data_IF_587276035507
#
_entry.id   IF_587276035507
#
_cell.length_a   1.000
_cell.length_b   1.000
_cell.length_c   1.000
_cell.angle_alpha   90.00
_cell.angle_beta   90.00
_cell.angle_gamma   90.00
#
_symmetry.space_group_name_H-M   'P 1'
#
loop_
_entity.id
_entity.type
_entity.pdbx_description
1 polymer ?
#
# COMPACT_ATOMS: atom_id res chain seq x y z
N UNK A 1 26.80 -54.68 -20.08
CA UNK A 1 26.29 -54.28 -21.25
C UNK A 1 25.19 -53.64 -20.26
N UNK A 2 25.08 -52.59 -19.70
CA UNK A 2 24.08 -51.85 -18.53
C UNK A 2 23.24 -51.11 -19.76
N UNK A 3 21.62 -51.40 -19.85
CA UNK A 3 20.94 -50.68 -20.77
C UNK A 3 20.57 -49.48 -19.97
N UNK A 4 20.59 -48.42 -20.07
CA UNK A 4 20.33 -47.42 -19.61
C UNK A 4 18.80 -47.11 -20.01
N UNK A 5 17.45 -47.70 -19.15
CA UNK A 5 16.49 -47.45 -19.46
C UNK A 5 16.21 -46.38 -19.75
N UNK A 6 15.43 -45.76 -20.31
CA UNK A 6 15.09 -44.24 -20.58
C UNK A 6 13.77 -43.84 -20.30
N UNK A 7 13.96 -42.74 -19.78
CA UNK A 7 12.51 -41.93 -19.59
C UNK A 7 11.06 -41.94 -20.06
N UNK A 8 11.19 -42.53 -21.61
CA UNK A 8 9.96 -43.36 -22.17
C UNK A 8 9.88 -44.77 -21.59
N UNK A 9 10.86 -45.81 -21.60
CA UNK A 9 11.10 -46.96 -21.13
C UNK A 9 10.17 -47.21 -19.60
N UNK A 10 10.68 -46.13 -19.08
CA UNK A 10 10.01 -45.80 -17.68
C UNK A 10 8.54 -45.94 -17.47
N UNK A 11 7.86 -45.00 -17.97
CA UNK A 11 6.49 -44.80 -18.24
C UNK A 11 6.00 -45.57 -18.93
N UNK A 12 6.50 -46.46 -19.64
CA UNK A 12 5.55 -47.40 -20.63
C UNK A 12 5.72 -48.97 -19.45
N UNK A 13 7.07 -49.26 -18.62
CA UNK A 13 6.93 -49.94 -17.69
C UNK A 13 6.17 -49.54 -16.00
N UNK A 14 5.95 -48.52 -16.10
CA UNK A 14 4.87 -48.41 -15.00
C UNK A 14 3.69 -48.13 -15.15
N UNK A 15 3.17 -47.89 -16.13
CA UNK A 15 1.88 -48.02 -16.69
C UNK A 15 1.56 -49.79 -16.58
N UNK A 16 2.47 -50.31 -17.03
CA UNK A 16 2.14 -51.58 -17.17
C UNK A 16 1.76 -52.56 -15.40
N UNK A 17 3.12 -51.87 -14.80
CA UNK A 17 2.78 -52.50 -13.09
C UNK A 17 1.92 -51.45 -12.62
N UNK A 18 1.15 -50.64 -12.54
CA UNK A 18 0.12 -50.36 -12.31
C UNK A 18 -0.66 -49.17 -12.98
N UNK A 19 -1.49 -48.19 -12.12
CA UNK A 19 -2.38 -47.70 -13.39
C UNK A 19 -2.20 -45.99 -14.20
N UNK A 20 -2.81 -46.13 -14.71
CA UNK A 20 -2.51 -44.19 -15.61
C UNK A 20 -2.13 -43.32 -14.19
N UNK A 21 -3.11 -43.47 -13.57
CA UNK A 21 -3.15 -42.38 -12.14
C UNK A 21 -1.74 -42.58 -11.17
N UNK A 22 -1.20 -43.74 -11.25
CA UNK A 22 0.67 -43.98 -10.52
C UNK A 22 1.45 -43.97 -11.71
N UNK A 23 1.10 -43.55 -12.63
CA UNK A 23 2.03 -43.25 -13.75
C UNK A 23 2.24 -42.27 -14.24
N UNK A 24 1.06 -41.18 -14.14
CA UNK A 24 0.87 -39.94 -13.84
C UNK A 24 1.64 -39.05 -12.72
N UNK A 25 1.37 -39.46 -11.23
CA UNK A 25 1.82 -39.76 -10.05
C UNK A 25 3.64 -39.32 -10.00
N UNK A 26 3.86 -40.78 -10.64
CA UNK A 26 5.73 -40.80 -11.04
C UNK A 26 5.95 -39.77 -11.83
N UNK A 27 5.57 -39.79 -12.27
CA UNK A 27 6.10 -38.50 -13.94
C UNK A 27 5.46 -37.52 -13.26
N UNK A 28 4.70 -37.10 -12.25
CA UNK A 28 4.91 -35.71 -11.58
C UNK A 28 5.77 -35.27 -10.51
N UNK A 29 6.17 -36.53 -9.39
CA UNK A 29 7.33 -36.04 -8.79
C UNK A 29 8.49 -36.41 -9.41
N UNK A 30 9.20 -37.34 -11.00
CA UNK A 30 10.43 -36.87 -11.74
C UNK A 30 10.19 -34.87 -12.13
N UNK A 31 9.18 -34.63 -12.18
CA UNK A 31 9.13 -33.58 -12.74
C UNK A 31 9.65 -32.55 -11.88
N UNK A 32 8.88 -32.68 -11.16
CA UNK A 32 8.81 -31.87 -9.22
C UNK A 32 10.70 -32.10 -9.18
N UNK A 33 11.60 -33.26 -9.46
CA UNK A 33 13.06 -33.56 -9.14
C UNK A 33 13.91 -32.78 -10.16
N UNK A 34 12.98 -32.75 -11.37
CA UNK A 34 14.04 -31.96 -12.53
C UNK A 34 13.44 -30.29 -12.84
N UNK A 35 12.51 -29.75 -11.82
CA UNK A 35 12.23 -28.58 -11.27
C UNK A 35 11.56 -28.23 -12.85
N UNK A 36 10.98 -29.07 -13.51
CA UNK A 36 10.03 -28.67 -15.06
C UNK A 36 8.52 -28.22 -14.35
N UNK A 37 7.94 -27.07 -13.68
CA UNK A 37 7.36 -27.29 -13.41
C UNK A 37 5.61 -26.37 -14.20
N UNK A 38 6.04 -26.48 -15.64
CA UNK A 38 5.07 -25.97 -16.61
C UNK A 38 4.61 -27.07 -16.79
N UNK A 39 5.41 -28.25 -17.12
CA UNK A 39 5.09 -29.54 -17.61
C UNK A 39 4.52 -30.30 -16.29
N UNK A 40 4.58 -29.91 -15.19
CA UNK A 40 4.00 -30.51 -13.99
C UNK A 40 2.57 -29.92 -13.67
N UNK A 41 2.11 -28.81 -13.85
CA UNK A 41 1.10 -28.24 -14.12
C UNK A 41 0.43 -28.92 -15.34
N UNK A 42 0.63 -29.56 -16.68
CA UNK A 42 0.03 -30.44 -17.36
C UNK A 42 -0.33 -31.44 -16.82
N UNK A 43 0.95 -32.00 -16.13
CA UNK A 43 0.09 -33.31 -15.43
C UNK A 43 -0.45 -33.29 -14.86
N UNK A 44 -0.81 -32.47 -13.55
CA UNK A 44 -1.89 -32.18 -13.41
C UNK A 44 -3.32 -32.06 -13.42
N UNK A 45 -3.30 -31.11 -14.42
CA UNK A 45 -4.44 -31.03 -15.38
C UNK A 45 -4.42 -32.36 -15.86
N UNK A 46 -4.10 -33.00 -16.19
CA UNK A 46 -4.70 -34.69 -16.96
C UNK A 46 -5.08 -35.33 -15.69
N UNK A 47 -4.40 -35.29 -14.31
CA UNK A 47 -4.57 -35.98 -13.10
C UNK A 47 -6.07 -35.58 -12.63
N UNK A 48 -6.36 -33.98 -12.87
CA UNK A 48 -7.59 -33.48 -11.85
C UNK A 48 -8.79 -33.72 -13.11
N UNK A 49 -8.84 -33.84 -14.35
CA UNK A 49 -9.68 -34.13 -15.51
C UNK A 49 -10.28 -36.25 -15.33
N UNK A 50 -8.83 -36.68 -15.27
CA UNK A 50 -9.49 -37.81 -15.14
C UNK A 50 -10.27 -38.31 -13.98
N UNK A 51 -9.91 -37.78 -12.36
CA UNK A 51 -10.49 -38.06 -11.21
C UNK A 51 -12.09 -37.68 -11.29
N UNK A 52 -12.41 -36.52 -12.10
CA UNK A 52 -13.60 -36.12 -12.15
C UNK A 52 -14.62 -36.71 -13.67
N UNK A 53 -13.63 -37.70 -14.44
CA UNK A 53 -14.16 -38.46 -15.50
C UNK A 53 -14.17 -37.64 -16.91
N UNK A 54 -13.41 -36.56 -16.30
CA UNK A 54 -13.27 -36.34 -18.37
C UNK A 54 -12.14 -36.44 -18.65
N UNK A 55 -11.60 -36.61 -20.20
CA UNK A 55 -11.04 -37.11 -20.90
C UNK A 55 -9.86 -36.21 -20.62
N UNK A 56 -8.36 -36.59 -20.97
CA UNK A 56 -7.05 -36.05 -20.29
C UNK A 56 -6.86 -35.01 -21.40
N UNK A 57 -7.37 -34.70 -22.26
CA UNK A 57 -7.29 -33.71 -23.27
C UNK A 57 -8.58 -32.89 -23.21
N UNK A 58 -9.21 -32.90 -22.45
CA UNK A 58 -10.35 -31.69 -22.33
C UNK A 58 -9.94 -30.72 -22.25
N UNK A 59 -10.23 -29.46 -23.41
CA UNK A 59 -9.51 -28.40 -23.48
C UNK A 59 -10.97 -27.38 -23.23
N UNK A 60 -12.46 -27.54 -23.33
CA UNK A 60 -13.24 -26.45 -22.86
C UNK A 60 -13.31 -25.96 -21.75
N UNK A 61 -13.37 -24.56 -21.50
CA UNK A 61 -13.59 -23.62 -19.79
C UNK A 61 -14.55 -24.69 -18.77
N UNK A 62 -15.32 -25.69 -19.64
CA UNK A 62 -16.21 -26.48 -18.20
C UNK A 62 -17.49 -25.48 -18.42
N UNK A 63 -17.75 -24.60 -19.71
CA UNK A 63 -19.48 -24.25 -19.21
C UNK A 63 -20.62 -25.56 -19.83
N UNK A 64 -20.12 -26.50 -19.99
CA UNK A 64 -21.31 -26.92 -20.61
C UNK A 64 -20.85 -28.33 -19.50
N UNK A 65 -20.17 -28.12 -18.65
CA UNK A 65 -20.31 -29.52 -17.50
C UNK A 65 -21.58 -28.88 -16.10
N UNK A 66 -21.65 -30.26 -15.80
CA UNK A 66 -23.03 -29.75 -14.57
C UNK A 66 -21.70 -29.19 -13.38
N UNK A 67 -22.76 -28.13 -12.54
CA UNK A 67 -21.89 -27.22 -12.14
C UNK A 67 -21.03 -28.38 -10.77
N UNK A 68 -21.15 -29.19 -10.13
CA UNK A 68 -20.49 -29.90 -9.13
C UNK A 68 -19.31 -30.03 -10.18
N UNK A 69 -19.30 -30.52 -11.33
CA UNK A 69 -18.34 -31.24 -11.66
C UNK A 69 -17.17 -30.39 -12.33
N UNK A 70 -17.71 -29.05 -12.76
CA UNK A 70 -17.07 -27.46 -12.88
C UNK A 70 -16.28 -26.64 -11.95
N UNK A 71 -16.84 -26.98 -10.84
CA UNK A 71 -16.62 -26.38 -9.09
C UNK A 71 -15.23 -27.88 -9.27
N UNK A 72 -15.09 -28.93 -9.15
CA UNK A 72 -14.53 -29.61 -8.88
C UNK A 72 -12.97 -29.78 -9.95
N UNK A 73 -13.16 -29.59 -11.37
CA UNK A 73 -12.25 -28.69 -12.08
C UNK A 73 -11.50 -27.60 -11.96
N UNK A 74 -12.34 -26.17 -11.48
CA UNK A 74 -11.55 -25.43 -11.11
C UNK A 74 -10.59 -25.65 -9.76
N UNK A 75 -11.66 -26.09 -8.49
CA UNK A 75 -10.87 -26.40 -7.62
C UNK A 75 -9.14 -27.30 -7.57
N UNK A 76 -9.80 -28.09 -8.20
CA UNK A 76 -8.53 -28.82 -9.01
C UNK A 76 -7.38 -28.09 -9.77
N UNK A 77 -7.79 -27.33 -10.53
CA UNK A 77 -6.80 -26.18 -11.44
C UNK A 77 -6.08 -25.22 -10.75
N UNK A 78 -6.79 -24.93 -9.52
CA UNK A 78 -6.01 -23.76 -8.87
C UNK A 78 -5.13 -24.68 -7.50
N UNK A 79 -5.69 -25.56 -6.57
CA UNK A 79 -4.39 -26.08 -6.41
C UNK A 79 -3.03 -26.66 -6.75
N UNK A 80 -3.72 -27.38 -8.70
CA UNK A 80 -2.10 -27.02 -9.35
C UNK A 80 -1.79 -25.89 -9.41
N UNK A 81 -2.21 -25.20 -9.90
CA UNK A 81 -1.45 -23.37 -9.85
C UNK A 81 -0.41 -23.29 -8.58
N UNK A 82 -1.37 -23.58 -7.25
CA UNK A 82 -0.72 -23.00 -6.17
C UNK A 82 0.70 -24.33 -6.14
N UNK A 83 0.55 -25.41 -6.58
CA UNK A 83 1.95 -26.41 -6.25
C UNK A 83 2.90 -25.75 -7.10
N UNK A 84 2.69 -25.69 -8.45
CA UNK A 84 3.75 -25.00 -9.66
C UNK A 84 4.08 -23.82 -9.40
N UNK A 85 3.20 -22.37 -8.67
CA UNK A 85 3.80 -21.50 -8.65
C UNK A 85 4.81 -21.37 -7.18
N UNK A 86 4.45 -22.32 -6.04
CA UNK A 86 5.16 -21.91 -5.24
C UNK A 86 6.71 -22.75 -5.32
N UNK A 87 6.82 -23.97 -6.29
CA UNK A 87 7.63 -24.60 -6.99
C UNK A 87 8.79 -23.66 -7.87
N UNK A 88 7.74 -22.55 -8.59
CA UNK A 88 8.64 -21.39 -9.81
C UNK A 88 9.16 -20.65 -8.49
N UNK A 89 8.46 -20.26 -7.63
CA UNK A 89 8.77 -19.13 -6.33
C UNK A 89 10.03 -20.11 -5.81
N UNK A 90 10.20 -21.06 -5.57
CA UNK A 90 11.77 -21.67 -4.55
C UNK A 90 12.42 -21.73 -5.30
N UNK A 91 12.14 -21.82 -6.52
CA UNK A 91 13.39 -22.22 -7.79
C UNK A 91 13.60 -20.59 -8.43
N UNK A 92 13.18 -19.37 -7.71
CA UNK A 92 13.45 -18.27 -7.70
C UNK A 92 13.37 -16.94 -9.24
N UNK A 93 12.36 -18.29 -9.36
CA UNK A 93 11.41 -17.71 -10.89
C UNK A 93 10.38 -17.12 -10.80
N UNK A 94 10.55 -15.62 -9.96
CA UNK A 94 9.75 -15.09 -9.76
C UNK A 94 8.27 -14.20 -10.38
N UNK A 95 8.50 -14.40 -11.78
CA UNK A 95 7.31 -13.96 -12.60
C UNK A 95 6.57 -14.69 -12.55
N UNK A 96 7.42 -16.08 -13.40
CA UNK A 96 6.60 -16.93 -13.59
C UNK A 96 5.81 -17.64 -12.53
N UNK A 97 6.13 -17.58 -11.34
CA UNK A 97 5.39 -18.42 -9.90
C UNK A 97 4.24 -16.92 -9.49
N UNK A 98 4.56 -16.15 -9.76
CA UNK A 98 3.35 -14.99 -9.66
C UNK A 98 2.19 -15.43 -10.92
N UNK A 99 2.76 -15.58 -12.05
CA UNK A 99 1.75 -15.73 -13.27
C UNK A 99 0.90 -17.02 -12.48
N UNK A 100 1.50 -17.99 -12.29
CA UNK A 100 -0.16 -19.04 -11.48
C UNK A 100 -0.61 -18.86 -10.45
N UNK A 101 0.12 -17.86 -9.59
CA UNK A 101 -0.65 -17.20 -8.79
C UNK A 101 -1.92 -16.06 -8.80
N UNK A 102 -1.67 -15.42 -9.80
CA UNK A 102 -2.78 -14.75 -10.52
C UNK A 102 -4.12 -15.44 -10.60
N UNK A 103 -4.17 -16.27 -11.12
CA UNK A 103 -5.86 -16.66 -10.88
C UNK A 103 -6.36 -16.93 -9.63
N UNK A 104 -5.80 -17.45 -8.43
CA UNK A 104 -5.93 -18.11 -7.35
C UNK A 104 -6.26 -16.82 -6.33
N UNK A 105 -5.95 -15.59 -6.22
CA UNK A 105 -6.26 -14.03 -5.65
C UNK A 105 -5.26 -13.93 -4.37
N UNK A 106 -5.04 -15.45 -4.00
CA UNK A 106 -4.31 -15.39 -2.77
C UNK A 106 -2.55 -14.86 -2.57
N UNK A 107 -2.71 -13.72 -2.30
CA UNK A 107 -1.22 -13.16 -1.81
C UNK A 107 -0.48 -13.97 -1.32
N UNK A 108 -0.96 -14.49 -0.41
CA UNK A 108 -0.06 -14.57 0.99
C UNK A 108 1.03 -15.31 0.40
N UNK A 109 0.66 -16.45 0.57
CA UNK A 109 1.98 -17.59 -0.25
C UNK A 109 3.17 -17.07 -0.79
N UNK A 110 2.92 -15.92 -1.71
CA UNK A 110 3.30 -15.68 -2.52
C UNK A 110 4.38 -14.39 -1.81
N UNK A 111 4.08 -14.37 -0.91
CA UNK A 111 4.37 -12.56 -0.06
C UNK A 111 5.61 -13.70 0.95
N UNK A 112 4.92 -14.98 1.39
CA UNK A 112 5.96 -15.42 2.07
C UNK A 112 7.04 -16.31 1.51
N UNK A 113 6.79 -16.23 0.38
CA UNK A 113 7.73 -17.12 -0.34
C UNK A 113 9.15 -16.08 -0.98
N UNK A 114 8.25 -14.81 -1.61
CA UNK A 114 8.90 -13.97 -1.85
C UNK A 114 10.12 -13.28 -0.45
N UNK A 115 9.36 -13.66 0.73
CA UNK A 115 10.34 -12.77 1.93
C UNK A 115 11.66 -13.70 2.12
N UNK A 116 12.14 -15.05 1.74
CA UNK A 116 13.19 -15.67 1.55
C UNK A 116 13.82 -15.63 0.57
N UNK A 117 13.91 -15.32 -0.36
CA UNK A 117 14.71 -14.71 -1.73
C UNK A 117 15.58 -13.82 -1.23
N UNK A 118 16.94 -14.14 -1.24
CA UNK A 118 17.96 -13.09 -1.30
C UNK A 118 17.79 -12.19 -2.14
N UNK A 119 17.50 -10.56 -2.10
CA UNK A 119 17.69 -9.58 -3.27
C UNK A 119 18.57 -9.43 -3.63
N UNK A 120 19.08 -9.84 -5.41
CA UNK A 120 20.51 -9.13 -5.89
C UNK A 120 20.20 -8.38 -7.10
N UNK A 121 21.39 -8.13 -7.63
CA UNK A 121 20.93 -7.25 -9.05
C UNK A 121 20.01 -8.07 -10.26
N UNK A 122 20.35 -9.16 -10.29
CA UNK A 122 19.47 -10.41 -11.36
C UNK A 122 17.98 -9.93 -11.37
N UNK A 123 17.65 -10.26 -9.80
CA UNK A 123 16.07 -10.46 -9.28
C UNK A 123 15.79 -9.40 -8.76
N UNK A 124 16.07 -8.07 -8.83
CA UNK A 124 15.78 -7.02 -7.86
C UNK A 124 14.09 -6.34 -8.79
N UNK A 125 14.71 -6.33 -10.37
CA UNK A 125 13.17 -5.79 -10.69
C UNK A 125 12.42 -6.69 -10.89
N UNK A 126 12.64 -7.74 -10.73
CA UNK A 126 11.48 -9.05 -10.57
C UNK A 126 10.21 -8.52 -9.08
N UNK A 127 11.56 -8.57 -8.29
CA UNK A 127 10.87 -8.49 -6.89
C UNK A 127 10.02 -7.33 -6.82
N UNK A 128 10.97 -6.56 -7.30
CA UNK A 128 10.18 -4.95 -7.17
C UNK A 128 8.51 -5.00 -8.04
N UNK A 129 8.63 -5.75 -9.50
CA UNK A 129 7.65 -5.65 -10.53
C UNK A 129 6.23 -6.50 -9.41
N UNK A 130 6.67 -7.53 -8.83
CA UNK A 130 5.92 -8.44 -8.09
C UNK A 130 5.57 -7.96 -6.94
N UNK A 131 6.32 -7.38 -6.01
CA UNK A 131 5.78 -7.04 -4.91
C UNK A 131 5.13 -5.44 -4.36
N UNK A 132 5.83 -4.53 -5.96
CA UNK A 132 5.03 -3.17 -5.66
C UNK A 132 3.96 -3.40 -6.63
N UNK A 133 3.96 -3.25 -8.09
CA UNK A 133 3.39 -3.37 -9.15
C UNK A 133 2.22 -4.00 -9.01
N UNK A 134 2.34 -5.08 -8.76
CA UNK A 134 1.07 -6.22 -8.53
C UNK A 134 0.75 -6.20 -7.31
N UNK A 135 1.13 -5.65 -6.15
CA UNK A 135 0.64 -5.39 -5.02
C UNK A 135 0.64 -6.70 -4.26
N UNK A 136 1.26 -7.66 -4.14
CA UNK A 136 1.88 -8.69 -3.12
C UNK A 136 1.87 -8.04 -1.92
N UNK A 137 3.46 -7.35 -2.06
CA UNK A 137 4.04 -6.76 -0.83
C UNK A 137 4.42 -5.09 -1.24
N UNK A 138 3.69 -4.52 -1.04
CA UNK A 138 4.31 -3.13 -1.36
C UNK A 138 4.91 -2.60 -0.78
N UNK A 139 5.04 -2.75 0.78
CA UNK A 139 6.44 -2.07 1.58
C UNK A 139 7.67 -2.52 1.29
N UNK A 140 7.23 -3.60 1.14
CA UNK A 140 8.76 -4.43 0.80
C UNK A 140 9.37 -3.88 -0.73
N UNK A 141 8.46 -3.81 -1.47
CA UNK A 141 8.88 -3.27 -2.68
C UNK A 141 8.96 -2.08 -3.01
N UNK A 142 8.57 -1.47 -2.36
CA UNK A 142 8.48 0.42 -2.20
C UNK A 142 9.95 0.37 -1.53
N UNK A 143 10.48 -0.45 -0.03
CA UNK A 143 11.73 -0.28 0.15
C UNK A 143 13.07 -0.63 -0.83
N UNK A 144 12.41 -1.54 -1.71
CA UNK A 144 13.93 -2.19 -2.18
C UNK A 144 13.92 -0.52 -3.29
N UNK A 145 12.85 -0.22 -3.77
CA UNK A 145 12.69 1.02 -4.49
C UNK A 145 13.84 2.40 -3.87
N UNK A 146 13.16 2.10 -2.60
CA UNK A 146 14.15 3.38 -1.86
C UNK A 146 15.68 3.19 -1.64
N UNK A 147 15.65 1.72 -1.47
CA UNK A 147 16.88 1.57 -0.84
C UNK A 147 18.00 1.45 -2.33
N UNK A 148 17.39 1.13 -3.71
CA UNK A 148 18.35 0.75 -4.80
C UNK A 148 18.62 2.16 -5.60
N UNK A 149 17.06 2.43 -5.72
CA UNK A 149 16.85 3.63 -7.15
C UNK A 149 17.15 5.08 -6.83
N UNK A 150 17.27 5.24 -5.23
CA UNK A 150 17.39 6.56 -4.06
C UNK A 150 15.94 7.14 -3.78
N UNK A 151 16.13 7.98 -3.38
CA UNK A 151 14.96 9.27 -2.91
C UNK A 151 14.17 9.28 -3.86
N UNK A 152 14.61 10.33 -4.79
CA UNK A 152 14.03 11.08 -5.66
C UNK A 152 12.97 10.37 -6.95
N UNK A 153 13.84 8.64 -7.68
CA UNK A 153 13.12 7.83 -7.78
C UNK A 153 11.77 7.24 -7.26
N UNK A 154 12.02 6.95 -5.41
CA UNK A 154 11.04 6.73 -4.81
C UNK A 154 9.74 7.61 -4.45
N UNK A 155 10.12 8.57 -4.69
CA UNK A 155 9.28 10.15 -4.51
C UNK A 155 8.50 9.84 -6.05
N UNK A 156 9.09 9.66 -6.78
CA UNK A 156 8.00 9.56 -8.69
C UNK A 156 7.13 8.19 -8.45
N UNK A 157 7.87 7.79 -7.98
CA UNK A 157 7.19 5.68 -7.94
C UNK A 157 6.33 6.01 -6.73
N UNK A 158 6.55 6.40 -5.67
CA UNK A 158 5.17 6.49 -4.59
C UNK A 158 3.91 7.62 -5.41
N UNK A 159 4.28 8.72 -5.85
CA UNK A 159 3.20 9.60 -6.29
C UNK A 159 2.09 8.67 -7.99
N UNK A 160 3.38 8.18 -8.44
CA UNK A 160 2.48 7.32 -9.75
C UNK A 160 2.05 5.99 -9.85
N UNK A 161 2.57 5.13 -8.43
CA UNK A 161 2.43 3.96 -8.45
C UNK A 161 1.56 3.18 -7.15
N UNK A 162 1.53 3.92 -5.83
CA UNK A 162 1.45 3.81 -4.52
C UNK A 162 -0.06 4.26 -4.19
N UNK A 163 -0.80 5.36 -4.49
CA UNK A 163 -1.98 6.13 -4.45
C UNK A 163 -3.05 4.83 -5.34
N UNK A 164 -2.73 4.00 -6.40
CA UNK A 164 -3.44 2.89 -6.62
C UNK A 164 -2.97 1.55 -5.67
N UNK A 165 -2.71 1.79 -4.43
CA UNK A 165 -2.91 0.47 -3.61
C UNK A 165 -4.17 1.21 -2.53
N UNK A 166 -4.20 -0.28 -1.78
CA UNK A 166 -5.08 0.27 -0.60
C UNK A 166 -4.31 0.63 0.80
N UNK A 167 -5.07 2.03 1.48
CA UNK A 167 -4.67 3.05 2.42
C UNK A 167 -4.07 2.58 3.30
N UNK A 168 -3.77 0.96 3.69
CA UNK A 168 -3.02 0.33 4.51
C UNK A 168 -1.41 0.39 3.84
N UNK A 169 -1.71 -0.26 2.50
CA UNK A 169 -0.20 -0.13 2.04
C UNK A 169 0.34 0.91 1.57
N UNK A 170 -0.36 2.15 1.57
CA UNK A 170 0.08 3.71 1.00
C UNK A 170 0.81 3.95 2.79
N UNK A 171 0.05 4.34 3.19
CA UNK A 171 0.80 4.37 4.76
C UNK A 171 1.93 3.39 5.22
N UNK A 172 2.58 2.07 5.11
CA UNK A 172 3.31 1.47 5.10
C UNK A 172 5.08 1.91 4.39
N UNK A 173 4.45 2.37 2.72
CA UNK A 173 5.55 2.80 1.70
C UNK A 173 5.59 4.05 1.85
N UNK A 174 4.55 5.19 2.75
CA UNK A 174 4.87 6.13 3.24
C UNK A 174 5.68 6.46 4.45
N UNK A 175 5.51 5.78 5.55
CA UNK A 175 6.52 5.41 6.72
C UNK A 175 7.62 5.33 6.34
N UNK A 176 7.83 4.59 5.05
CA UNK A 176 9.13 4.13 5.23
C UNK A 176 9.96 5.04 4.71
N UNK A 177 9.37 6.11 3.93
CA UNK A 177 10.02 7.11 2.97
C UNK A 177 10.44 8.31 4.17
N UNK A 178 9.55 8.61 4.87
CA UNK A 178 9.17 9.16 7.02
C UNK A 178 10.72 9.24 6.56
N UNK A 179 10.93 7.78 7.68
CA UNK A 179 11.40 7.10 8.39
C UNK A 179 13.24 7.36 7.43
N UNK A 180 13.39 6.63 5.93
CA UNK A 180 14.22 7.21 5.47
C UNK A 180 15.13 8.27 5.40
N UNK A 181 14.22 9.66 4.66
CA UNK A 181 14.51 10.98 4.88
C UNK A 181 14.77 11.75 6.03
N UNK A 182 14.13 11.30 7.43
CA UNK A 182 14.42 11.69 8.43
C UNK A 182 15.83 11.72 8.72
N UNK A 183 16.36 9.75 8.71
CA UNK A 183 17.46 9.64 9.05
C UNK A 183 18.67 9.71 8.06
N UNK A 184 18.56 10.27 7.03
CA UNK A 184 19.27 11.01 5.77
C UNK A 184 19.66 12.38 6.38
N UNK A 185 18.49 13.44 6.86
CA UNK A 185 18.68 14.66 7.12
C UNK A 185 19.29 14.94 8.68
N UNK A 186 18.99 14.15 9.68
CA UNK A 186 19.18 13.64 11.10
C UNK A 186 20.86 13.76 11.09
N UNK A 187 21.28 12.82 10.14
CA UNK A 187 22.77 12.66 9.79
C UNK A 187 23.22 13.57 9.17
N UNK A 188 22.68 14.33 8.34
CA UNK A 188 24.14 15.48 7.36
C UNK A 188 23.73 16.66 8.50
N UNK A 189 22.50 16.73 8.81
CA UNK A 189 22.48 17.65 10.52
C UNK A 189 24.01 17.86 11.49
N UNK A 190 23.74 16.38 11.88
CA UNK A 190 24.38 16.00 12.81
C UNK A 190 25.97 16.21 12.53
N UNK A 191 26.31 15.84 11.13
CA UNK A 191 27.43 15.65 10.85
C UNK A 191 27.76 17.02 10.50
N UNK A 192 26.83 17.90 10.49
CA UNK A 192 27.75 19.53 10.03
C UNK A 192 27.64 20.27 11.21
N UNK A 193 26.78 20.03 12.28
CA UNK A 193 27.45 20.66 14.02
C UNK A 193 28.53 19.88 14.14
N UNK A 194 28.69 18.41 14.26
CA UNK A 194 29.80 18.32 14.23
C UNK A 194 31.21 18.41 14.18
N UNK A 195 31.17 19.04 12.84
CA UNK A 195 32.43 19.79 12.19
C UNK A 195 32.37 21.08 12.35
N UNK A 196 31.55 21.97 13.40
CA UNK A 196 31.35 23.07 13.22
C UNK A 196 31.82 23.45 14.83
N UNK A 197 31.15 22.72 15.53
CA UNK A 197 31.08 22.69 17.17
C UNK A 197 32.30 21.70 17.45
N UNK A 198 32.67 20.68 16.72
CA UNK A 198 33.89 19.87 17.42
C UNK A 198 33.44 18.72 18.12
N UNK A 199 32.04 18.45 18.08
CA UNK A 199 31.33 17.43 19.04
C UNK A 199 30.30 17.18 18.76
N UNK A 200 29.59 15.74 17.81
CA UNK A 200 28.68 15.01 17.38
C UNK A 200 27.76 15.51 18.56
N UNK A 201 26.17 16.02 18.35
CA UNK A 201 25.24 16.41 19.23
C UNK A 201 24.83 15.01 19.70
N UNK A 202 23.80 14.88 20.72
CA UNK A 202 24.12 13.52 21.41
C UNK A 202 22.01 13.61 21.31
N UNK A 203 21.27 14.96 20.54
CA UNK A 203 20.15 15.22 20.68
C UNK A 203 19.01 14.23 19.73
N UNK A 204 17.55 14.19 20.05
CA UNK A 204 17.12 13.15 19.66
C UNK A 204 15.71 13.62 18.71
N UNK A 205 16.13 14.60 18.21
CA UNK A 205 15.14 15.87 17.50
C UNK A 205 15.58 16.64 16.61
N UNK A 206 15.30 16.46 15.04
CA UNK A 206 15.95 17.92 14.31
C UNK A 206 15.60 19.08 15.14
N UNK A 207 14.12 19.28 15.72
CA UNK A 207 14.03 20.52 16.30
C UNK A 207 14.64 20.53 17.15
N UNK A 208 15.13 20.00 17.99
CA UNK A 208 16.40 20.24 18.71
C UNK A 208 17.95 20.45 18.30
N UNK A 209 18.61 19.72 16.85
CA UNK A 209 19.31 20.38 16.28
C UNK A 209 19.37 21.79 15.92
N UNK A 210 18.45 21.68 15.31
CA UNK A 210 18.19 23.47 14.61
C UNK A 210 17.97 24.49 15.25
N UNK A 211 17.34 24.10 16.78
CA UNK A 211 17.01 25.11 17.83
C UNK A 211 18.42 25.54 17.77
N UNK A 212 18.19 27.34 18.17
CA UNK A 212 19.23 27.82 18.46
C UNK A 212 20.38 28.59 17.59
N UNK A 213 20.71 27.62 16.19
CA UNK A 213 21.77 27.05 15.22
C UNK A 213 21.33 27.73 14.10
N UNK A 214 20.93 28.77 13.83
CA UNK A 214 20.60 29.57 12.99
C UNK A 214 21.93 29.90 11.25
N UNK A 215 22.74 29.66 11.83
CA UNK A 215 23.89 29.24 11.27
C UNK A 215 23.99 28.60 10.29
N UNK A 216 22.70 27.05 10.32
CA UNK A 216 23.17 26.12 9.87
C UNK A 216 21.94 26.55 8.26
N UNK A 217 21.67 27.57 8.18
CA UNK A 217 21.27 27.87 7.09
C UNK A 217 21.57 29.04 6.78
N UNK A 218 22.48 29.56 6.62
CA UNK A 218 23.02 31.23 6.45
C UNK A 218 23.42 30.55 5.05
N UNK A 219 23.23 31.81 3.93
CA UNK A 219 23.96 31.28 2.81
C UNK A 219 23.25 30.58 1.65
N UNK A 220 21.83 30.36 2.40
CA UNK A 220 20.72 29.42 1.72
C UNK A 220 21.62 27.94 1.43
N UNK A 221 22.45 27.34 2.66
CA UNK A 221 22.67 26.03 3.40
C UNK A 221 21.40 25.54 3.69
N UNK A 222 21.43 24.21 2.90
CA UNK A 222 20.52 22.51 2.99
C UNK A 222 21.44 22.01 3.22
N UNK A 223 21.17 20.40 4.12
CA UNK A 223 21.61 19.58 4.30
C UNK A 223 20.81 18.45 3.62
N UNK A 224 19.89 18.16 3.13
CA UNK A 224 18.51 17.45 1.88
C UNK A 224 18.00 18.11 1.45
N UNK A 225 18.01 17.58 -0.08
CA UNK A 225 17.37 18.10 -1.50
C UNK A 225 16.02 18.88 -0.65
N UNK A 226 15.80 19.82 -1.00
CA UNK A 226 14.55 20.84 -0.40
C UNK A 226 13.48 20.17 -1.28
N UNK A 227 13.43 19.91 -2.27
CA UNK A 227 11.90 18.81 -3.20
C UNK A 227 12.16 17.70 -2.34
N UNK A 228 12.94 16.80 -2.62
CA UNK A 228 12.78 15.48 -1.45
C UNK A 228 11.91 16.04 0.06
N UNK A 229 12.14 16.94 0.68
CA UNK A 229 11.77 17.38 1.71
C UNK A 229 10.19 17.99 2.02
N UNK A 230 9.98 18.60 0.95
CA UNK A 230 8.48 18.44 1.21
C UNK A 230 7.44 17.85 0.08
N UNK A 231 8.07 16.98 -0.40
CA UNK A 231 7.07 15.66 -1.00
C UNK A 231 6.70 15.13 -0.01
N UNK A 232 8.19 14.86 0.62
CA UNK A 232 7.81 13.51 1.94
C UNK A 232 7.20 14.31 3.02
N UNK A 233 7.07 15.45 3.70
CA UNK A 233 5.85 16.19 4.36
C UNK A 233 4.84 16.14 3.57
N UNK A 234 4.26 16.26 2.52
CA UNK A 234 3.16 15.72 1.81
C UNK A 234 2.36 14.69 1.59
N UNK A 235 3.36 13.56 1.34
CA UNK A 235 2.71 12.26 1.52
C UNK A 235 2.96 11.93 2.91
N UNK A 236 3.69 12.24 4.43
CA UNK A 236 3.18 11.86 5.48
C UNK A 236 1.69 12.26 6.27
N UNK A 237 0.99 13.34 4.91
CA UNK A 237 -0.47 13.66 5.72
C UNK A 237 -1.51 12.01 6.02
N UNK A 238 -1.34 10.84 4.95
CA UNK A 238 -2.05 9.96 5.39
C UNK A 238 -1.64 9.01 5.93
N UNK A 239 -0.52 9.30 6.94
CA UNK A 239 0.13 8.31 8.16
C UNK A 239 -1.15 8.65 9.60
N UNK A 240 -1.09 7.39 9.94
CA UNK A 240 -2.18 7.52 11.57
C UNK A 240 -1.22 7.04 11.80
N UNK A 241 -0.27 5.98 12.37
CA UNK A 241 0.72 5.77 13.14
C UNK A 241 1.74 6.87 14.11
N UNK A 242 1.86 6.64 15.33
CA UNK A 242 2.66 8.28 15.83
C UNK A 242 4.14 8.12 15.92
N UNK A 243 4.87 6.87 15.18
CA UNK A 243 6.50 6.74 15.56
C UNK A 243 6.20 7.31 14.32
N UNK A 244 6.15 7.07 12.68
CA UNK A 244 6.61 8.29 11.71
C UNK A 244 5.53 9.23 11.76
N UNK A 245 4.49 9.67 12.40
CA UNK A 245 4.14 11.09 12.35
C UNK A 245 4.89 12.10 12.84
N UNK A 246 5.73 11.27 14.39
CA UNK A 246 6.60 12.18 14.87
C UNK A 246 8.05 12.65 14.07
N UNK A 247 8.22 11.71 13.01
CA UNK A 247 9.34 11.75 12.66
C UNK A 247 8.75 13.15 11.33
N UNK A 248 7.66 12.93 10.80
CA UNK A 248 7.14 14.02 9.89
C UNK A 248 7.11 15.22 10.52
N UNK A 249 6.48 15.28 11.53
CA UNK A 249 6.39 16.68 12.23
C UNK A 249 7.86 17.12 12.45
N UNK A 250 9.02 16.08 12.91
CA UNK A 250 10.50 16.75 13.27
C UNK A 250 11.15 17.35 11.93
N UNK A 251 10.65 16.69 10.59
CA UNK A 251 10.75 17.25 8.96
C UNK A 251 10.50 18.70 9.02
N UNK A 252 9.05 18.94 9.56
CA UNK A 252 8.15 20.38 9.65
C UNK A 252 9.34 21.23 10.25
N UNK A 253 9.78 20.95 11.70
CA UNK A 253 10.75 21.73 12.38
C UNK A 253 11.39 22.61 11.62
N UNK A 254 12.71 21.28 11.10
CA UNK A 254 13.97 21.96 9.77
C UNK A 254 13.76 22.71 8.82
N UNK A 255 12.26 22.17 7.99
CA UNK A 255 11.68 22.56 6.88
C UNK A 255 11.48 24.21 7.45
N UNK A 256 10.75 24.84 8.68
CA UNK A 256 10.86 26.09 8.67
C UNK A 256 11.41 26.96 9.06
N UNK A 257 13.25 26.73 8.88
CA UNK A 257 14.39 27.38 9.07
C UNK A 257 14.77 27.40 7.89
N UNK A 258 14.63 26.60 6.60
CA UNK A 258 15.11 27.06 5.09
C UNK A 258 14.52 28.33 4.86
N UNK A 259 15.51 28.92 3.99
CA UNK A 259 15.76 30.11 2.81
C UNK A 259 14.08 30.44 2.51
N UNK A 260 13.60 31.26 2.40
CA UNK A 260 12.08 30.87 2.04
C UNK A 260 11.99 31.14 0.44
N UNK A 261 13.09 30.87 -0.03
CA UNK A 261 13.00 30.59 -1.91
C UNK A 261 13.27 28.97 -1.83
N UNK A 262 13.38 27.79 -0.56
CA UNK A 262 13.28 26.54 -0.53
C UNK A 262 11.83 26.71 0.20
N UNK A 263 11.38 27.58 0.96
CA UNK A 263 9.89 26.90 1.47
C UNK A 263 8.67 27.08 0.29
N UNK A 264 8.62 26.02 -0.52
CA UNK A 264 7.60 25.96 -1.74
C UNK A 264 6.40 26.23 -1.23
N UNK A 265 5.23 26.73 -1.81
CA UNK A 265 4.20 26.78 -1.85
C UNK A 265 3.83 25.75 -2.28
N UNK A 266 2.78 25.22 -0.98
CA UNK A 266 1.68 24.06 -1.45
C UNK A 266 0.22 24.35 -1.64
N UNK A 267 -0.40 23.37 -2.14
CA UNK A 267 -1.54 23.56 -2.55
C UNK A 267 -2.70 24.10 -1.01
N UNK A 268 -3.73 24.37 -0.90
CA UNK A 268 -4.54 24.55 0.14
C UNK A 268 -5.49 23.65 0.49
N UNK A 269 -5.64 23.24 1.53
CA UNK A 269 -5.40 23.77 2.96
C UNK A 269 -4.09 24.21 3.43
N UNK A 270 -2.49 23.89 2.61
CA UNK A 270 -1.32 23.60 2.63
C UNK A 270 -1.05 24.72 2.44
N UNK A 271 -1.15 25.90 1.90
CA UNK A 271 -0.20 26.62 1.36
C UNK A 271 1.13 26.66 1.81
N UNK A 272 1.17 27.16 3.34
CA UNK A 272 2.33 27.09 4.20
C UNK A 272 3.06 26.05 4.34
N UNK A 273 3.81 25.00 3.23
CA UNK A 273 4.07 23.52 3.75
C UNK A 273 4.21 23.27 4.93
N UNK A 274 5.42 23.50 5.79
CA UNK A 274 6.09 23.48 6.97
C UNK A 274 4.96 24.01 8.09
N UNK A 275 4.28 24.67 8.77
CA UNK A 275 3.66 25.61 9.52
C UNK A 275 2.20 25.16 9.35
N UNK A 276 1.62 24.62 7.79
CA UNK A 276 0.38 23.92 7.88
C UNK A 276 0.53 22.44 8.48
N UNK A 277 1.53 21.65 7.55
CA UNK A 277 1.32 19.98 8.10
C UNK A 277 1.96 19.96 9.48
N UNK A 278 3.05 20.95 10.41
CA UNK A 278 3.38 20.67 11.26
C UNK A 278 2.09 20.79 12.45
N UNK A 279 1.11 21.55 11.71
CA UNK A 279 -0.07 21.97 13.12
C UNK A 279 -1.14 20.92 12.44
N UNK A 280 -1.34 20.32 11.60
CA UNK A 280 -2.28 19.03 11.32
C UNK A 280 -1.34 17.75 11.57
N UNK A 281 0.12 17.22 12.01
CA UNK A 281 0.70 16.23 12.71
C UNK A 281 0.66 16.22 13.99
N UNK A 282 0.67 17.73 14.32
CA UNK A 282 0.45 17.96 15.72
C UNK A 282 -0.66 17.27 16.55
N UNK A 283 -1.90 17.75 16.07
CA UNK A 283 -3.57 17.73 16.28
C UNK A 283 -3.55 15.75 16.11
N UNK A 284 -2.72 15.55 15.02
CA UNK A 284 -2.72 13.71 14.75
C UNK A 284 -1.94 13.11 15.93
N UNK A 285 -1.02 13.84 16.73
CA UNK A 285 -0.57 13.75 17.71
C UNK A 285 -1.48 13.53 19.21
N UNK A 286 -2.10 14.28 18.54
CA UNK A 286 -2.78 14.60 20.14
C UNK A 286 -2.34 16.04 20.96
N UNK A 287 -1.48 16.87 20.17
CA UNK A 287 -0.83 17.73 20.60
C UNK A 287 -1.40 19.05 19.89
N UNK A 288 -1.81 20.29 20.09
CA UNK A 288 -2.14 21.45 19.96
C UNK A 288 -3.67 21.15 19.13
N UNK A 289 -4.12 20.49 20.02
CA UNK A 289 -5.57 20.33 18.39
C UNK A 289 -6.27 21.62 18.40
N UNK A 290 -7.12 21.89 19.58
CA UNK A 290 -7.91 23.22 19.64
C UNK A 290 -7.51 24.15 18.54
N UNK A 291 -5.88 24.59 18.36
CA UNK A 291 -5.67 25.39 17.34
C UNK A 291 -5.17 24.95 16.25
N UNK A 292 -5.02 23.54 15.82
CA UNK A 292 -5.24 23.02 14.13
C UNK A 292 -6.31 22.57 14.21
N UNK A 293 -7.89 22.52 14.96
CA UNK A 293 -8.37 22.22 14.43
C UNK A 293 -9.22 23.55 14.05
N UNK A 294 -9.14 24.78 14.95
CA UNK A 294 -9.52 26.08 14.31
C UNK A 294 -8.97 25.91 13.04
N UNK A 295 -7.42 26.26 13.00
CA UNK A 295 -6.81 26.65 11.66
C UNK A 295 -7.34 25.89 10.32
N UNK A 296 -7.69 24.88 10.50
CA UNK A 296 -8.11 23.79 9.24
C UNK A 296 -9.69 24.09 8.98
N UNK A 297 -10.33 24.31 10.08
CA UNK A 297 -12.01 24.71 9.86
C UNK A 297 -11.68 26.55 8.93
N UNK A 298 -11.22 27.11 9.53
CA UNK A 298 -11.16 28.91 8.97
C UNK A 298 -10.49 28.33 7.31
N UNK A 299 -9.99 27.18 7.14
CA UNK A 299 -9.52 27.10 5.61
C UNK A 299 -10.48 26.44 4.67
N UNK A 300 -11.32 25.62 5.56
CA UNK A 300 -12.69 24.85 5.23
C UNK A 300 -13.70 26.23 4.66
N UNK A 301 -13.84 26.75 4.97
CA UNK A 301 -14.58 28.40 5.16
C UNK A 301 -14.28 29.27 4.14
N UNK A 302 -12.59 29.51 4.02
CA UNK A 302 -12.45 30.74 3.34
C UNK A 302 -11.63 30.31 2.36
N UNK A 303 -11.27 29.17 1.98
CA UNK A 303 -11.03 28.71 0.58
C UNK A 303 -11.69 28.75 -0.09
N UNK A 304 -11.60 29.66 -1.55
CA UNK A 304 -12.31 29.41 -2.49
C UNK A 304 -12.71 27.73 -3.38
N UNK A 305 -13.83 27.25 -2.95
CA UNK A 305 -14.47 26.59 -3.80
C UNK A 305 -14.65 26.36 -5.24
N UNK A 306 -14.91 27.20 -5.82
CA UNK A 306 -14.42 27.60 -7.72
C UNK A 306 -13.27 26.89 -7.67
N UNK A 307 -12.32 27.34 -7.05
CA UNK A 307 -10.78 27.33 -7.36
C UNK A 307 -10.49 26.38 -7.29
N UNK A 308 -10.31 25.94 -6.24
CA UNK A 308 -10.07 24.48 -4.94
C UNK A 308 -10.95 23.36 -4.77
N UNK A 309 -12.14 23.81 -5.57
CA UNK A 309 -13.03 22.16 -5.08
C UNK A 309 -13.55 22.40 -3.42
N UNK A 310 -13.75 20.89 -3.02
CA UNK A 310 -14.02 20.58 -1.41
C UNK A 310 -12.55 20.41 -0.92
N UNK A 311 -11.78 20.32 -1.05
CA UNK A 311 -9.94 19.90 -0.79
C UNK A 311 -9.83 20.20 0.66
N UNK A 312 -10.06 21.33 0.84
CA UNK A 312 -10.15 21.96 2.15
C UNK A 312 -11.06 21.22 3.03
N UNK A 313 -12.14 21.34 3.11
CA UNK A 313 -13.69 20.73 3.37
C UNK A 313 -13.30 19.68 4.26
N UNK A 314 -12.82 18.78 2.95
CA UNK A 314 -12.44 16.98 3.14
C UNK A 314 -11.23 16.87 3.75
N UNK A 315 -9.81 17.98 3.78
CA UNK A 315 -8.97 17.64 4.90
C UNK A 315 -9.56 18.32 6.14
N UNK A 316 -10.41 19.31 6.48
CA UNK A 316 -10.93 19.41 8.46
C UNK A 316 -11.70 18.22 8.48
N UNK A 317 -13.00 17.45 7.51
CA UNK A 317 -13.56 16.26 8.13
C UNK A 317 -12.82 15.40 7.91
N UNK A 318 -11.69 14.84 7.76
CA UNK A 318 -10.33 13.97 7.64
C UNK A 318 -9.85 14.02 9.21
N UNK A 319 -9.37 15.34 9.07
CA UNK A 319 -9.09 15.18 10.37
C UNK A 319 -9.89 15.30 11.74
N UNK A 320 -10.91 15.90 11.68
CA UNK A 320 -11.75 15.71 12.97
C UNK A 320 -11.80 14.20 12.67
N UNK A 321 -12.11 13.24 11.95
CA UNK A 321 -12.74 12.11 11.96
C UNK A 321 -11.26 11.36 12.59
N UNK A 322 -10.13 11.31 12.40
CA UNK A 322 -8.72 10.96 13.03
C UNK A 322 -8.34 11.27 14.07
N UNK A 323 -8.67 12.18 14.32
CA UNK A 323 -8.73 12.69 16.06
C UNK A 323 -9.80 12.24 17.09
N UNK A 324 -10.84 11.69 16.14
CA UNK A 324 -11.75 11.09 17.48
C UNK A 324 -13.15 11.67 17.59
N UNK A 325 -13.20 13.19 17.08
CA UNK A 325 -14.30 13.76 16.64
C UNK A 325 -14.95 13.64 15.37
N UNK A 326 -15.57 12.32 15.56
CA UNK A 326 -16.22 12.14 14.50
C UNK A 326 -17.93 12.23 14.41
N UNK A 327 -18.59 12.82 15.73
CA UNK A 327 -19.73 13.84 15.50
C UNK A 327 -19.56 15.17 14.88
N UNK A 328 -18.81 15.82 14.94
CA UNK A 328 -18.20 16.97 14.67
C UNK A 328 -17.81 16.83 13.00
N UNK A 329 -17.20 15.60 12.45
CA UNK A 329 -16.65 15.33 11.07
C UNK A 329 -18.29 15.12 10.35
N UNK A 330 -18.67 14.32 10.84
CA UNK A 330 -20.22 14.42 10.01
C UNK A 330 -21.16 15.86 9.92
N UNK A 331 -20.83 16.75 11.29
CA UNK A 331 -21.78 17.56 11.21
C UNK A 331 -20.99 18.42 9.79
N UNK A 332 -20.07 18.98 9.93
CA UNK A 332 -18.95 19.51 9.22
C UNK A 332 -19.35 19.02 7.60
N UNK A 333 -19.00 18.05 7.06
CA UNK A 333 -19.53 17.20 6.36
C UNK A 333 -21.10 17.86 5.49
N UNK A 334 -22.11 17.26 6.59
CA UNK A 334 -23.36 17.57 5.86
C UNK A 334 -23.62 19.72 5.96
N UNK A 335 -22.72 20.67 6.62
CA UNK A 335 -22.72 21.54 6.40
C UNK A 335 -22.04 22.34 5.52
N UNK A 336 -20.70 21.69 5.42
CA UNK A 336 -19.57 22.57 4.38
C UNK A 336 -20.00 21.80 2.91
N UNK A 337 -20.27 20.70 2.92
CA UNK A 337 -19.96 20.14 1.38
C UNK A 337 -21.49 19.90 0.41
N UNK A 338 -21.41 21.01 -0.70
CA UNK A 338 -22.26 21.17 -1.16
C UNK A 338 -23.27 19.98 -1.44
N UNK A 339 -24.12 20.18 -1.89
CA UNK A 339 -25.46 19.75 -2.70
C UNK A 339 -24.55 18.54 -3.94
N UNK A 340 -24.20 19.39 -4.93
CA UNK A 340 -24.03 18.73 -6.20
C UNK A 340 -22.58 19.08 -6.67
N UNK A 341 -21.78 19.02 -5.40
CA UNK A 341 -20.34 18.96 -5.17
C UNK A 341 -19.41 17.73 -5.06
N UNK A 342 -18.69 17.42 -6.11
CA UNK A 342 -18.21 15.85 -6.74
C UNK A 342 -16.95 16.03 -5.71
N UNK A 343 -17.23 15.40 -4.34
CA UNK A 343 -15.75 15.03 -3.51
C UNK A 343 -14.74 14.52 -3.89
N UNK A 344 -13.55 14.74 -3.49
CA UNK A 344 -12.33 13.88 -4.24
C UNK A 344 -11.98 12.45 -3.61
N UNK A 345 -12.33 12.32 -2.03
CA UNK A 345 -11.94 11.29 -1.32
C UNK A 345 -11.43 11.38 -0.78
N UNK A 346 -10.91 12.12 0.02
CA UNK A 346 -9.92 12.68 1.11
C UNK A 346 -10.38 12.15 2.25
N UNK A 347 -11.88 12.84 2.77
CA UNK A 347 -12.67 12.81 3.46
C UNK A 347 -13.39 11.00 3.67
N UNK A 348 -13.16 10.35 4.88
CA UNK A 348 -14.13 9.25 4.92
C UNK A 348 -15.76 9.40 4.09
N UNK A 349 -16.12 8.91 3.60
CA UNK A 349 -17.47 8.95 3.36
C UNK A 349 -18.45 9.20 4.55
N UNK A 350 -19.86 10.10 4.15
CA UNK A 350 -20.66 10.12 5.12
C UNK A 350 -20.69 8.82 6.03
N UNK A 351 -21.75 8.06 5.37
CA UNK A 351 -21.75 6.92 5.93
C UNK A 351 -20.87 6.12 6.95
N UNK A 352 -19.76 6.04 6.46
CA UNK A 352 -18.39 5.71 7.51
C UNK A 352 -18.24 6.80 8.55
N UNK A 353 -18.11 7.90 8.32
CA UNK A 353 -18.34 8.68 9.25
C UNK A 353 -19.57 8.94 10.28
N UNK A 354 -20.49 8.44 10.12
CA UNK A 354 -22.00 8.44 10.92
C UNK A 354 -21.60 6.76 11.82
N UNK A 355 -21.47 6.11 10.85
CA UNK A 355 -21.11 3.78 11.58
C UNK A 355 -20.14 4.47 12.75
N UNK A 356 -19.07 5.47 12.75
CA UNK A 356 -17.69 6.16 13.62
C UNK A 356 -18.77 6.99 15.03
N UNK A 357 -19.64 7.48 14.11
CA UNK A 357 -19.85 8.29 15.14
C UNK A 357 -21.58 8.13 15.87
N UNK A 358 -21.92 6.58 15.37
CA UNK A 358 -22.89 5.89 15.89
C UNK A 358 -24.13 6.79 15.62
N UNK A 359 -24.17 7.51 14.84
CA UNK A 359 -24.97 8.94 14.20
C UNK A 359 -25.88 8.47 13.21
N UNK A 360 -26.53 7.05 13.08
CA UNK A 360 -27.74 7.12 11.96
C UNK A 360 -28.68 7.71 12.09
N UNK A 361 -29.38 8.21 12.90
CA UNK A 361 -30.19 8.86 13.20
C UNK A 361 -30.47 10.01 11.77
N UNK A 362 -29.00 10.96 12.25
CA UNK A 362 -28.51 12.07 11.43
C UNK A 362 -28.46 11.48 9.82
N UNK A 363 -28.13 10.46 9.54
CA UNK A 363 -27.79 10.11 7.97
C UNK A 363 -29.06 10.24 7.56
N UNK A 364 -29.81 9.07 8.66
CA UNK A 364 -31.31 9.38 7.88
C UNK A 364 -31.92 10.28 7.35
N UNK A 365 -31.71 11.60 8.19
CA UNK A 365 -32.69 13.14 8.10
C UNK A 365 -32.08 13.42 7.01
N UNK A 366 -30.60 13.66 7.05
CA UNK A 366 -29.80 14.31 5.66
C UNK A 366 -30.32 13.71 4.60
N UNK A 367 -30.16 12.27 4.05
CA UNK A 367 -30.85 11.27 3.40
C UNK A 367 -32.10 11.72 2.74
N UNK A 368 -33.16 11.72 3.52
CA UNK A 368 -34.67 12.04 3.42
C UNK A 368 -34.92 13.37 3.13
N UNK A 369 -34.02 14.53 3.54
CA UNK A 369 -33.48 15.99 2.84
C UNK A 369 -33.56 16.33 1.46
N UNK A 370 -32.37 15.24 1.15
CA UNK A 370 -31.75 15.10 0.06
C UNK A 370 -32.42 14.12 -0.82
N UNK A 371 -33.54 13.40 -1.04
CA UNK A 371 -34.33 12.31 -1.42
C UNK A 371 -33.31 11.32 -1.86
N UNK A 372 -32.84 11.14 -1.15
CA UNK A 372 -31.71 9.61 -1.19
C UNK A 372 -31.94 8.22 -0.75
N UNK A 373 -33.22 7.81 -1.05
CA UNK A 373 -34.14 6.55 -1.26
C UNK A 373 -32.99 5.23 -0.65
N UNK A 374 -31.89 5.82 -1.12
CA UNK A 374 -31.07 4.42 -0.88
C UNK A 374 -30.20 4.80 0.48
N UNK A 375 -29.68 6.03 0.34
CA UNK A 375 -28.73 6.06 2.17
C UNK A 375 -29.73 6.17 2.89
N UNK A 376 -30.93 6.26 2.51
CA UNK A 376 -32.20 6.16 3.67
C UNK A 376 -31.93 5.43 4.11
N UNK A 377 -32.32 4.20 3.21
CA UNK A 377 -32.71 2.68 3.17
C UNK A 377 -31.62 2.02 4.35
N UNK A 378 -30.21 2.23 3.30
CA UNK A 378 -29.04 1.54 4.71
C UNK A 378 -29.01 2.28 6.00
N UNK A 379 -28.95 3.55 6.28
CA UNK A 379 -29.20 4.58 7.55
C UNK A 379 -29.92 3.44 8.14
N UNK A 380 -31.28 2.85 8.09
CA UNK A 380 -32.00 2.35 8.88
C UNK A 380 -31.92 0.63 9.13
N UNK A 381 -31.21 0.07 8.09
CA UNK A 381 -30.71 -1.59 8.27
C UNK A 381 -29.23 -1.40 9.23
N UNK A 382 -28.72 -0.19 9.15
CA UNK A 382 -27.28 -0.64 9.49
C UNK A 382 -28.06 0.09 11.18
N UNK A 383 -28.96 0.72 11.54
CA UNK A 383 -29.55 1.13 13.02
C UNK A 383 -30.28 -0.18 13.56
N UNK A 384 -30.71 -1.00 12.78
CA UNK A 384 -31.58 -2.37 13.16
C UNK A 384 -29.76 -3.37 13.79
N UNK A 385 -29.04 -3.40 13.38
CA UNK A 385 -27.77 -4.46 13.43
C UNK A 385 -26.78 -3.85 14.00
N UNK A 386 -26.79 -3.04 14.40
CA UNK A 386 -25.93 -2.08 15.51
C UNK A 386 -26.19 -2.04 16.73
#
# INVERSE_FOLDING_TARGET
>A
MTTTTTDFDRLTEQLQQTSVDGMLESLAEQLVAERRFHELFEVRKMQVRRRIGLSALYSDAGDDLEPSRRDQLEAGLLEACREVGLGLLAAGRIREGWMYFRPIGDKKPVREALARIEVDDENLDEIVEVALHEGVDVARGYGLVLEHYGTCNAITTYESVVPHHPRADQQAAGALLVKHLHHELSASVMADIGRQEGQTPAAASLETLVSDRDWLFTEHSYHVDTTHLASTVRIARLLDDPEPLRLALDLTHYGRHLSKQFQYQGDEPFADIYPSHAMYFQALLGENVDQAVDYFRQKAEQVDQQEFGTIAIEVYVDLLHRIGRSADAVQAFMTMIPSDARVRGIAPSLFELCKAAGSYDQLRDFCRQREDLLGFATALVCREEG
#
